data_IF_782199162330
#
_entry.id   IF_782199162330
#
_cell.length_a   1.000
_cell.length_b   1.000
_cell.length_c   1.000
_cell.angle_alpha   90.00
_cell.angle_beta   90.00
_cell.angle_gamma   90.00
#
_symmetry.space_group_name_H-M   'P 1'
#
loop_
_entity.id
_entity.type
_entity.pdbx_description
1 polymer ?
#
# COMPACT_ATOMS: atom_id res chain seq x y z
N UNK A 1 31.06 9.18 6.09
CA UNK A 1 30.15 8.99 5.43
C UNK A 1 29.16 7.32 5.47
N UNK A 2 28.46 7.33 6.50
CA UNK A 2 27.54 6.03 6.52
C UNK A 2 26.61 5.88 5.27
N UNK A 3 27.05 5.23 4.71
CA UNK A 3 26.47 4.71 3.20
C UNK A 3 24.79 3.88 3.90
N UNK A 4 23.78 4.63 3.62
CA UNK A 4 22.37 3.77 4.14
C UNK A 4 22.30 2.75 3.45
N UNK A 5 22.69 1.32 3.86
CA UNK A 5 22.03 0.32 3.57
C UNK A 5 20.31 0.53 3.36
N UNK A 6 20.15 0.93 2.41
CA UNK A 6 18.62 0.49 2.41
C UNK A 6 18.35 -1.44 1.87
N UNK A 7 18.14 -1.71 2.82
CA UNK A 7 17.62 -3.21 3.11
C UNK A 7 16.39 -3.06 2.23
N UNK A 8 16.41 -4.47 1.03
CA UNK A 8 14.72 -4.76 0.36
C UNK A 8 13.71 -4.93 1.26
N UNK A 9 12.95 -4.20 1.60
CA UNK A 9 11.92 -4.32 1.88
C UNK A 9 10.70 -4.96 1.40
N UNK A 10 10.44 -6.34 1.97
CA UNK A 10 8.97 -7.44 1.52
C UNK A 10 7.90 -7.04 1.93
N UNK A 11 6.91 -7.11 1.21
CA UNK A 11 5.25 -6.77 1.63
C UNK A 11 4.41 -7.43 1.65
N UNK A 12 3.47 -7.91 2.03
CA UNK A 12 2.32 -8.76 1.63
C UNK A 12 1.60 -7.87 0.36
N UNK A 13 1.77 -8.57 -0.87
CA UNK A 13 1.16 -8.09 -1.92
C UNK A 13 -0.42 -8.41 -1.61
N UNK A 14 -0.98 -7.17 -1.15
CA UNK A 14 -2.46 -6.96 -1.13
C UNK A 14 -3.35 -6.56 -2.43
N UNK A 15 -2.34 -6.02 -2.84
CA UNK A 15 -3.34 -5.50 -4.57
C UNK A 15 -2.57 -5.40 -5.68
N UNK A 16 -3.09 -5.85 -6.61
CA UNK A 16 -2.54 -6.21 -8.14
C UNK A 16 -3.27 -5.55 -9.32
N UNK A 17 -2.26 -4.92 -9.91
CA UNK A 17 -2.77 -4.55 -11.66
C UNK A 17 -4.56 -4.90 -11.79
N UNK A 18 -4.38 -6.46 -11.91
CA UNK A 18 -5.40 -6.83 -12.21
C UNK A 18 -6.54 -7.10 -11.06
N UNK A 19 -6.45 -7.42 -9.83
CA UNK A 19 -7.34 -6.77 -8.81
C UNK A 19 -7.33 -5.20 -8.08
N UNK A 20 -7.88 -4.28 -9.14
CA UNK A 20 -8.15 -3.07 -8.11
C UNK A 20 -9.41 -2.71 -7.50
N UNK A 21 -9.20 -3.65 -6.26
CA UNK A 21 -11.03 -3.07 -5.64
C UNK A 21 -10.82 -2.39 -4.22
N UNK A 22 -11.68 -1.64 -3.90
CA UNK A 22 -11.80 -0.94 -2.61
C UNK A 22 -11.15 -1.44 -1.38
N UNK A 23 -11.74 -2.70 -1.35
CA UNK A 23 -11.55 -3.94 -0.55
C UNK A 23 -9.57 -4.08 -0.28
N UNK A 24 -9.23 -4.44 -1.57
CA UNK A 24 -7.66 -4.21 -1.74
C UNK A 24 -7.00 -3.03 -1.32
N UNK A 25 -7.51 -1.88 -1.37
CA UNK A 25 -7.08 -0.61 -1.19
C UNK A 25 -7.07 -0.93 0.51
N UNK A 26 -7.86 -1.11 1.23
CA UNK A 26 -8.24 -1.30 2.44
C UNK A 26 -6.72 -2.19 3.18
N UNK A 27 -6.78 -3.58 2.77
CA UNK A 27 -6.00 -4.35 3.06
C UNK A 27 -4.40 -4.04 2.70
N UNK A 28 -4.08 -3.65 1.56
CA UNK A 28 -2.88 -2.75 1.50
C UNK A 28 -2.52 -1.66 2.52
N UNK A 29 -3.21 -0.32 3.08
CA UNK A 29 -3.32 0.04 4.11
C UNK A 29 -3.10 -0.50 5.07
N UNK A 30 -3.70 -1.50 5.59
CA UNK A 30 -3.63 -2.13 7.05
C UNK A 30 -2.64 -2.62 6.78
N UNK A 31 -2.30 -3.24 6.11
CA UNK A 31 -0.81 -4.33 6.02
C UNK A 31 0.52 -3.09 6.10
N UNK A 32 0.52 -1.53 5.18
CA UNK A 32 1.17 -1.00 5.11
C UNK A 32 1.54 -0.14 6.53
N UNK A 33 0.34 -0.34 7.14
CA UNK A 33 0.37 0.51 8.97
C UNK A 33 0.78 -0.26 10.06
N UNK A 34 1.39 -1.63 9.57
CA UNK A 34 2.13 -2.74 10.38
C UNK A 34 3.44 -2.02 10.45
N UNK A 35 4.12 -1.46 9.37
CA UNK A 35 5.36 -0.49 9.09
C UNK A 35 5.85 0.43 9.67
N UNK A 36 6.32 0.62 10.27
CA UNK A 36 6.88 2.24 10.74
C UNK A 36 7.32 3.17 9.34
N UNK A 37 7.26 4.25 9.56
CA UNK A 37 8.04 5.39 8.28
C UNK A 37 9.89 5.00 8.04
N UNK A 38 10.49 4.99 9.71
CA UNK A 38 11.88 4.84 9.55
C UNK A 38 11.97 3.42 8.58
N UNK A 39 11.25 2.31 8.44
CA UNK A 39 11.75 1.32 7.80
C UNK A 39 11.74 1.35 6.40
N UNK A 40 11.21 2.79 6.10
CA UNK A 40 11.36 3.43 4.90
C UNK A 40 12.07 4.52 4.31
N UNK A 41 12.53 4.99 5.55
CA UNK A 41 13.16 5.98 5.57
C UNK A 41 12.86 7.60 5.61
N UNK A 42 11.48 7.44 5.96
CA UNK A 42 10.27 8.21 5.80
C UNK A 42 10.50 8.73 7.63
N UNK A 43 9.54 10.38 7.44
CA UNK A 43 9.76 10.37 8.71
C UNK A 43 8.00 10.30 8.97
N UNK A 44 8.05 9.99 10.32
CA UNK A 44 6.40 9.55 10.66
C UNK A 44 5.10 10.41 10.27
N UNK A 45 5.88 11.92 9.96
CA UNK A 45 4.68 12.90 9.50
C UNK A 45 3.94 12.39 7.88
N UNK A 46 5.51 12.30 6.98
CA UNK A 46 5.14 11.91 5.74
C UNK A 46 4.70 10.35 5.18
N UNK A 47 4.57 9.56 6.58
CA UNK A 47 3.92 8.13 6.03
C UNK A 47 2.65 8.16 6.12
N UNK A 48 1.62 8.48 5.39
CA UNK A 48 0.28 9.07 5.31
C UNK A 48 -0.33 7.70 4.47
N UNK A 49 0.40 6.98 3.95
CA UNK A 49 -0.35 6.53 3.17
C UNK A 49 -1.15 5.23 3.47
N UNK A 50 -0.66 4.63 4.48
CA UNK A 50 -1.83 3.67 4.56
C UNK A 50 -2.87 4.34 5.36
N UNK A 51 -3.20 5.44 5.77
CA UNK A 51 -4.26 5.65 6.30
C UNK A 51 -5.39 6.25 4.85
N UNK A 52 -4.67 7.11 4.04
CA UNK A 52 -4.85 7.26 3.09
C UNK A 52 -6.08 6.21 2.23
N UNK A 53 -4.96 4.96 2.40
CA UNK A 53 -5.76 3.99 1.26
C UNK A 53 -6.75 3.40 2.03
N UNK A 54 -6.92 3.17 3.58
CA UNK A 54 -7.91 2.40 4.65
C UNK A 54 -9.04 3.48 4.33
N UNK A 55 -8.33 5.04 4.03
CA UNK A 55 -9.79 6.29 3.95
C UNK A 55 -10.87 6.05 2.68
N UNK A 56 -9.87 5.67 1.56
CA UNK A 56 -9.86 5.43 0.17
C UNK A 56 -10.93 4.41 -0.15
N UNK A 57 -11.12 3.20 0.65
CA UNK A 57 -11.79 2.28 0.56
C UNK A 57 -12.88 2.17 1.03
N UNK A 58 -13.53 3.50 1.86
CA UNK A 58 -14.64 3.76 3.16
C UNK A 58 -14.65 2.67 3.98
N UNK A 59 -14.14 1.75 4.08
CA UNK A 59 -14.22 0.50 5.43
C UNK A 59 -13.75 0.79 6.51
N UNK A 60 -14.07 0.26 7.96
CA UNK A 60 -14.06 0.57 8.59
C UNK A 60 -12.81 -0.63 9.35
N UNK A 61 -13.21 -2.00 8.73
CA UNK A 61 -12.36 -2.87 8.80
C UNK A 61 -11.88 -3.55 7.75
N UNK A 62 -10.59 -3.44 7.64
CA UNK A 62 -10.26 -3.83 6.85
C UNK A 62 -9.81 -6.05 7.33
N UNK A 63 -10.19 -6.89 6.50
CA UNK A 63 -9.71 -8.13 6.83
C UNK A 63 -8.76 -8.52 6.09
N UNK A 64 -7.59 -7.92 6.39
CA UNK A 64 -6.05 -8.44 5.40
C UNK A 64 -5.58 -9.90 6.31
N UNK A 65 -6.00 -10.79 5.16
CA UNK A 65 -5.16 -11.94 5.62
C UNK A 65 -3.60 -11.76 5.30
N UNK A 66 -2.93 -12.51 5.64
CA UNK A 66 -1.32 -12.51 4.73
C UNK A 66 -1.20 -12.91 3.30
N UNK A 67 -1.12 -11.96 2.61
CA UNK A 67 -0.93 -12.78 1.21
C UNK A 67 -0.20 -13.81 0.82
N UNK A 68 -0.50 -14.65 0.09
CA UNK A 68 0.01 -15.72 -0.24
C UNK A 68 1.31 -15.60 -0.93
N UNK A 69 1.96 -14.11 -1.47
CA UNK A 69 3.50 -13.93 -2.06
C UNK A 69 3.42 -12.59 -1.47
N UNK A 70 4.81 -12.27 -1.10
CA UNK A 70 5.38 -11.20 -0.57
C UNK A 70 5.95 -10.25 -1.84
N UNK A 71 5.97 -9.09 -1.76
CA UNK A 71 6.34 -8.18 -3.06
C UNK A 71 7.21 -7.06 -2.70
N UNK A 72 8.32 -6.72 -3.53
CA UNK A 72 9.09 -5.64 -2.78
C UNK A 72 7.72 -4.60 -2.58
N UNK A 73 8.53 -3.58 -1.92
CA UNK A 73 7.58 -2.42 -1.90
C UNK A 73 7.81 -0.79 -2.57
N UNK A 74 8.16 -1.16 -3.41
CA UNK A 74 8.57 -0.59 -4.63
C UNK A 74 7.40 -1.11 -5.95
N UNK A 75 7.06 -2.24 -5.33
CA UNK A 75 6.42 -2.69 -6.64
C UNK A 75 4.83 -2.75 -6.27
N UNK A 76 4.84 -2.82 -4.97
CA UNK A 76 3.18 -2.89 -4.62
C UNK A 76 3.11 -1.14 -4.75
N UNK A 77 3.95 -0.23 -4.33
CA UNK A 77 3.28 1.23 -4.50
C UNK A 77 2.97 1.63 -5.87
N UNK A 78 3.83 0.72 -6.88
CA UNK A 78 3.04 0.53 -8.24
C UNK A 78 1.98 -0.14 -8.53
N UNK A 79 1.39 -0.98 -8.14
CA UNK A 79 0.36 -1.76 -7.95
C UNK A 79 -1.16 -0.79 -7.12
N UNK A 80 -0.48 -0.03 -6.29
CA UNK A 80 -1.17 0.92 -6.08
C UNK A 80 -1.35 2.15 -6.91
N UNK A 81 -0.49 2.57 -7.47
CA UNK A 81 -0.74 3.81 -8.51
C UNK A 81 -1.56 3.44 -9.35
N UNK A 82 -1.21 1.99 -10.27
CA UNK A 82 -2.01 1.88 -11.19
C UNK A 82 -3.39 1.85 -10.62
N UNK A 83 -3.64 1.10 -9.67
CA UNK A 83 -5.29 0.76 -9.45
C UNK A 83 -5.80 2.19 -9.27
N UNK A 84 -5.06 3.13 -8.00
CA UNK A 84 -5.75 4.39 -8.39
C UNK A 84 -5.88 5.16 -9.45
N UNK A 85 -4.99 4.78 -10.72
CA UNK A 85 -5.56 5.63 -11.88
C UNK A 85 -6.11 5.05 -12.81
N UNK A 86 -6.68 3.71 -12.63
CA UNK A 86 -7.23 2.77 -13.14
C UNK A 86 -8.84 3.42 -12.80
N UNK A 87 -9.61 3.51 -11.22
CA UNK A 87 -10.30 3.77 -10.41
C UNK A 87 -10.65 5.73 -11.08
N UNK A 88 -9.94 6.34 -10.92
CA UNK A 88 -10.04 7.94 -11.43
C UNK A 88 -10.26 8.13 -12.93
N UNK A 89 -9.89 7.29 -13.52
CA UNK A 89 -10.14 7.59 -15.09
C UNK A 89 -11.60 7.17 -15.11
N UNK A 90 -11.85 6.23 -13.99
CA UNK A 90 -13.87 6.15 -14.56
C UNK A 90 -14.20 7.06 -14.53
N UNK A 91 -15.07 7.61 -15.53
CA UNK A 91 -15.88 8.91 -15.76
C UNK A 91 -16.94 8.38 -14.94
N UNK A 92 -16.61 9.81 -13.54
CA UNK A 92 -18.18 9.87 -12.57
C UNK A 92 -19.47 9.83 -13.79
N UNK A 93 -20.24 8.64 -13.87
CA UNK A 93 -21.72 8.13 -13.86
C UNK A 93 -22.31 8.97 -13.14
#
# INVERSE_FOLDING_TARGET
MKGLKISMIFVDHMITPEHCTLDNFCKAGEVLSKYKAETFGLDEKDWRLPRKLIAYSRKTTCNAKAGDQEVEFPQLLHSIKHCAQKEYRKPCA
#
